data_IF_113676570124
#
_entry.id   IF_113676570124
#
_cell.length_a   1.000
_cell.length_b   1.000
_cell.length_c   1.000
_cell.angle_alpha   90.00
_cell.angle_beta   90.00
_cell.angle_gamma   90.00
#
_symmetry.space_group_name_H-M   'P 1'
#
loop_
_entity.id
_entity.type
_entity.pdbx_description
1 polymer ?
#
# COMPACT_ATOMS: atom_id res chain seq x y z
N UNK A 1 0.75 14.60 -3.01
CA UNK A 1 0.49 14.70 -4.17
C UNK A 1 -0.92 14.21 -4.91
N UNK A 2 -1.24 15.07 -5.69
CA UNK A 2 -2.70 14.29 -6.37
C UNK A 2 -2.11 12.83 -6.92
N UNK A 3 -1.62 13.47 -7.60
CA UNK A 3 -1.19 11.76 -8.26
C UNK A 3 -0.82 10.71 -8.28
N UNK A 4 -0.17 10.46 -6.94
CA UNK A 4 0.65 9.68 -6.28
C UNK A 4 -0.17 8.35 -6.48
N UNK A 5 -0.87 8.33 -6.27
CA UNK A 5 -1.84 6.50 -6.29
C UNK A 5 -2.43 6.39 -7.55
N UNK A 6 -1.90 7.16 -8.58
CA UNK A 6 -2.51 7.12 -9.64
C UNK A 6 -1.08 6.85 -10.72
N UNK A 7 -0.21 7.02 -10.00
CA UNK A 7 0.95 7.22 -11.15
C UNK A 7 1.65 6.27 -11.56
N UNK A 8 2.44 5.80 -12.30
CA UNK A 8 3.14 4.98 -12.73
C UNK A 8 3.89 4.41 -11.53
N UNK A 9 4.90 3.79 -11.26
CA UNK A 9 5.56 3.40 -10.44
C UNK A 9 4.53 2.92 -8.66
N UNK A 10 3.69 2.42 -8.99
CA UNK A 10 3.10 1.88 -7.69
C UNK A 10 2.90 0.62 -8.21
N UNK A 11 2.48 -0.17 -6.95
CA UNK A 11 1.89 -2.00 -6.96
C UNK A 11 0.84 -1.98 -6.05
N UNK A 12 -0.57 -2.48 -6.37
CA UNK A 12 -1.59 -3.19 -5.74
C UNK A 12 -1.62 -4.52 -4.94
N UNK A 13 -1.66 -4.69 -4.13
CA UNK A 13 -1.56 -6.05 -3.74
C UNK A 13 -0.97 -6.18 -2.45
N UNK A 14 -1.93 -7.30 -1.67
CA UNK A 14 -0.59 -7.94 -0.49
C UNK A 14 0.83 -7.90 -0.40
N UNK A 15 1.00 -8.97 -1.89
CA UNK A 15 1.96 -10.05 -2.11
C UNK A 15 3.08 -8.88 -2.87
N UNK A 16 2.55 -8.08 -3.48
CA UNK A 16 3.24 -6.75 -4.19
C UNK A 16 3.70 -5.63 -3.24
N UNK A 17 3.14 -5.39 -2.50
CA UNK A 17 3.57 -4.48 -1.48
C UNK A 17 4.72 -4.98 -0.53
N UNK A 18 4.38 -6.04 0.01
CA UNK A 18 5.44 -7.22 0.58
C UNK A 18 6.93 -7.37 0.01
N UNK A 19 6.24 -7.76 -1.34
CA UNK A 19 7.59 -7.79 -2.17
C UNK A 19 8.58 -6.21 -2.24
N UNK A 20 7.92 -5.10 -2.32
CA UNK A 20 8.28 -3.94 -2.77
C UNK A 20 9.18 -3.62 -1.42
N UNK A 21 8.54 -3.97 -0.43
CA UNK A 21 8.64 -3.77 1.32
C UNK A 21 10.06 -4.46 1.69
N UNK A 22 10.47 -5.76 1.36
CA UNK A 22 11.25 -6.81 1.70
C UNK A 22 12.65 -5.78 0.02
N UNK A 23 11.93 -5.61 -0.55
CA UNK A 23 13.14 -5.38 -1.79
C UNK A 23 13.65 -3.70 -1.63
N UNK A 24 13.17 -2.81 -0.34
CA UNK A 24 13.57 -1.59 -0.36
C UNK A 24 12.95 -0.53 -1.16
N UNK A 25 11.81 -1.03 -1.87
CA UNK A 25 11.40 -0.72 -3.22
C UNK A 25 10.41 0.61 -2.86
N UNK A 26 9.82 0.90 -2.12
CA UNK A 26 8.70 1.19 -1.30
C UNK A 26 9.09 2.61 -0.97
N UNK A 27 8.62 3.48 -1.25
CA UNK A 27 8.74 4.98 -0.44
C UNK A 27 7.18 5.24 0.21
N UNK A 28 6.35 4.66 -0.03
CA UNK A 28 5.06 4.76 0.79
C UNK A 28 3.78 3.61 0.82
N UNK A 29 3.51 3.27 1.85
CA UNK A 29 2.72 1.88 1.83
C UNK A 29 1.33 2.51 2.17
N UNK A 30 0.17 1.89 1.92
CA UNK A 30 -1.01 2.68 2.12
C UNK A 30 -1.80 1.09 2.17
N UNK A 31 -2.62 0.74 3.81
CA UNK A 31 -3.34 0.06 3.99
C UNK A 31 -4.78 0.61 4.38
N UNK A 32 -5.64 -0.94 3.90
CA UNK A 32 -7.22 -0.08 3.75
C UNK A 32 -7.07 -0.47 5.34
N UNK A 33 -7.91 -0.13 5.76
CA UNK A 33 -8.74 0.39 7.33
C UNK A 33 -9.48 -1.10 7.50
N UNK A 34 -10.62 -1.30 6.51
CA UNK A 34 -11.23 -2.14 6.88
C UNK A 34 -10.88 -3.71 6.27
N UNK A 35 -9.67 -4.16 6.48
CA UNK A 35 -8.81 -4.88 5.87
C UNK A 35 -8.62 -6.01 7.06
N UNK A 36 -8.92 -7.79 6.99
CA UNK A 36 -8.28 -8.45 7.79
C UNK A 36 -6.95 -7.88 8.36
N UNK A 37 -6.56 -7.88 9.57
CA UNK A 37 -5.70 -6.90 10.67
C UNK A 37 -4.59 -8.34 10.34
N UNK A 38 -4.78 -9.35 10.38
CA UNK A 38 -3.79 -10.75 9.78
C UNK A 38 -3.13 -10.22 8.84
N UNK A 39 -3.83 -9.90 7.99
CA UNK A 39 -3.45 -9.94 6.35
C UNK A 39 -2.16 -8.37 6.42
N UNK A 40 -2.97 -7.42 7.29
CA UNK A 40 -2.38 -6.18 6.93
C UNK A 40 -1.07 -5.56 8.19
N UNK A 41 -1.14 -6.51 9.33
CA UNK A 41 -0.60 -6.06 10.43
C UNK A 41 1.21 -6.44 9.95
N UNK A 42 1.52 -7.64 9.21
CA UNK A 42 2.28 -7.80 8.91
C UNK A 42 3.54 -6.62 8.20
N UNK A 43 2.60 -6.37 6.97
CA UNK A 43 2.96 -5.42 6.03
C UNK A 43 3.61 -3.89 6.95
N UNK A 44 2.18 -3.80 7.99
CA UNK A 44 2.08 -2.55 8.92
C UNK A 44 3.84 -2.41 9.47
N UNK A 45 3.97 -4.03 10.29
CA UNK A 45 5.41 -4.43 11.13
C UNK A 45 6.30 -3.81 10.15
N UNK A 46 6.60 -4.24 8.55
CA UNK A 46 7.63 -4.02 7.71
C UNK A 46 7.92 -2.92 7.62
N UNK A 47 6.90 -1.98 7.27
CA UNK A 47 6.72 -0.23 7.49
C UNK A 47 7.48 0.37 8.51
N UNK A 48 7.29 -0.19 9.63
CA UNK A 48 7.71 0.29 11.09
C UNK A 48 9.31 0.26 11.08
N UNK A 49 9.70 -1.34 10.29
CA UNK A 49 10.85 -1.90 10.84
C UNK A 49 11.85 -1.14 9.51
N UNK A 50 11.25 -0.71 8.69
CA UNK A 50 12.16 0.06 7.19
C UNK A 50 11.90 1.37 7.43
N UNK A 51 11.26 2.06 8.39
CA UNK A 51 10.82 3.32 8.61
C UNK A 51 9.83 4.03 6.70
N UNK A 52 9.50 2.86 6.87
CA UNK A 52 8.61 3.91 5.70
C UNK A 52 7.18 3.98 5.94
N UNK A 53 6.76 5.47 5.57
CA UNK A 53 5.14 5.88 5.62
C UNK A 53 4.36 4.70 5.48
N UNK A 54 3.29 5.05 6.31
CA UNK A 54 2.53 3.71 6.26
C UNK A 54 1.16 4.40 6.57
N UNK A 55 -0.21 4.72 5.39
CA UNK A 55 -1.37 5.40 5.27
C UNK A 55 -2.06 4.56 5.63
N UNK A 56 -3.20 4.55 7.13
CA UNK A 56 -4.24 3.41 7.06
C UNK A 56 -5.39 3.84 7.14
N UNK A 57 -5.55 5.05 6.85
CA UNK A 57 -6.88 6.04 6.75
C UNK A 57 -8.26 5.74 5.43
N UNK A 58 -7.93 4.69 4.45
CA UNK A 58 -8.92 4.52 3.89
C UNK A 58 -9.24 3.30 3.44
N UNK A 59 -10.58 2.74 3.42
CA UNK A 59 -11.51 1.45 3.43
C UNK A 59 -10.80 0.44 1.95
N UNK A 60 -11.02 -0.58 1.88
CA UNK A 60 -10.32 -1.11 0.84
C UNK A 60 -11.13 -0.50 -0.67
N UNK A 61 -12.31 -0.30 -0.63
CA UNK A 61 -12.93 0.42 -1.28
C UNK A 61 -12.38 1.88 -1.67
N UNK A 62 -11.87 2.30 -0.80
CA UNK A 62 -11.56 3.81 -1.13
C UNK A 62 -10.31 3.54 -1.63
N UNK A 63 -9.12 2.49 -1.17
CA UNK A 63 -7.72 2.77 -1.73
C UNK A 63 -7.92 1.79 -3.09
N UNK A 64 -8.95 1.08 -3.20
CA UNK A 64 -8.75 0.63 -4.56
C UNK A 64 -9.49 2.03 -5.58
N UNK A 65 -10.39 2.49 -5.66
CA UNK A 65 -10.71 3.66 -6.43
C UNK A 65 -9.73 4.92 -6.33
N UNK A 66 -9.38 4.82 -5.26
CA UNK A 66 -7.56 6.28 -5.79
C UNK A 66 -6.67 5.36 -6.67
N UNK A 67 -6.36 4.44 -6.66
CA UNK A 67 -5.36 3.94 -7.62
C UNK A 67 -6.32 3.40 -9.45
N UNK A 68 -7.43 4.45 -9.33
CA UNK A 68 -8.32 4.20 -10.62
C UNK A 68 -8.53 2.49 -11.17
N UNK A 69 -8.54 1.68 -10.17
CA UNK A 69 -9.03 -0.03 -10.31
C UNK A 69 -10.19 0.41 -10.03
N UNK A 70 -10.92 -1.11 -10.40
CA UNK A 70 -12.56 -1.08 -10.23
C UNK A 70 -12.73 -2.63 -9.13
N UNK A 71 -11.88 -2.94 -8.86
CA UNK A 71 -11.82 -3.96 -7.74
C UNK A 71 -11.43 -3.18 -6.28
N UNK A 72 -11.54 -3.69 -5.12
CA UNK A 72 -11.10 -3.11 -3.78
C UNK A 72 -9.23 -3.65 -3.51
N UNK A 73 -8.77 -2.79 -2.74
CA UNK A 73 -7.14 -2.89 -2.42
C UNK A 73 -7.10 -2.89 -1.42
N UNK A 74 -6.43 -3.97 -1.03
CA UNK A 74 -6.24 -4.04 0.84
C UNK A 74 -4.82 -3.65 0.90
N UNK A 75 -3.90 -3.31 0.13
CA UNK A 75 -2.52 -2.52 0.53
C UNK A 75 -2.03 -2.36 -0.90
N UNK A 76 -0.94 -0.86 -0.61
CA UNK A 76 -0.82 -0.34 -2.48
C UNK A 76 1.04 0.09 -1.45
N UNK A 77 1.67 -0.45 -2.85
CA UNK A 77 2.92 0.06 -2.39
C UNK A 77 3.48 1.25 -3.27
N UNK A 78 3.50 2.29 -3.19
CA UNK A 78 4.23 3.54 -4.15
C UNK A 78 5.49 3.55 -4.29
N UNK A 79 6.52 3.34 -5.27
CA UNK A 79 7.51 2.80 -5.32
C UNK A 79 8.57 4.15 -5.45
N UNK A 80 9.88 3.70 -5.03
CA UNK A 80 10.66 4.43 -5.19
C UNK A 80 11.12 5.03 -6.55
N UNK A 81 11.02 6.52 -6.93
CA UNK A 81 12.09 6.48 -8.40
C UNK A 81 10.93 6.79 -9.43
#
# INVERSE_FOLDING_TARGET
MPGELTAKGKVVGLKQTRRALVQGAAAHVYLACDADPRLTDPLRALCAEKAIPCDGSMTLQQLGRACGIAVPAAAVAVLNG
#
